data_IF_030384690909
#
_entry.id   IF_030384690909
#
_cell.length_a   1.000
_cell.length_b   1.000
_cell.length_c   1.000
_cell.angle_alpha   90.00
_cell.angle_beta   90.00
_cell.angle_gamma   90.00
#
_symmetry.space_group_name_H-M   'P 1'
#
loop_
_entity.id
_entity.type
_entity.pdbx_description
1 polymer ?
#
# COMPACT_ATOMS: atom_id res chain seq x y z
N UNK A 1 -3.89 -1.02 9.49
CA UNK A 1 -4.85 -0.35 8.05
C UNK A 1 -4.70 -1.82 7.16
N UNK A 2 -5.93 -2.11 6.25
CA UNK A 2 -5.61 -3.24 5.12
C UNK A 2 -4.63 -2.28 4.05
N UNK A 3 -4.21 -3.41 3.55
CA UNK A 3 -3.33 -2.88 2.16
C UNK A 3 -4.39 -2.37 1.32
N UNK A 4 -5.44 -2.53 0.77
CA UNK A 4 -6.44 -2.22 -0.15
C UNK A 4 -6.81 -0.83 -0.15
N UNK A 5 -7.02 -0.44 1.48
CA UNK A 5 -7.67 0.40 2.13
C UNK A 5 -6.11 1.81 2.62
N UNK A 6 -5.36 0.95 2.65
CA UNK A 6 -3.24 1.88 2.19
C UNK A 6 -3.42 2.59 0.92
N UNK A 7 -3.76 1.90 0.13
CA UNK A 7 -3.94 1.94 -1.26
C UNK A 7 -4.48 3.17 -1.88
N UNK A 8 -5.25 3.00 -1.20
CA UNK A 8 -6.54 3.99 -1.82
C UNK A 8 -6.16 5.15 -0.93
N UNK A 9 -6.23 5.43 0.23
CA UNK A 9 -6.09 6.33 1.21
C UNK A 9 -4.83 7.70 0.70
N UNK A 10 -3.61 6.62 0.51
CA UNK A 10 -2.61 7.54 -0.18
C UNK A 10 -2.37 7.78 -1.54
N UNK A 11 -3.41 7.19 -2.01
CA UNK A 11 -3.60 7.63 -3.58
C UNK A 11 -2.62 6.95 -4.75
N UNK A 12 -1.89 5.61 -3.99
CA UNK A 12 -1.16 5.24 -4.86
C UNK A 12 -2.21 4.78 -5.74
N UNK A 13 -3.16 4.05 -5.54
CA UNK A 13 -4.24 3.14 -6.73
C UNK A 13 -5.86 3.99 -6.19
N UNK A 14 -5.93 5.20 -6.78
CA UNK A 14 -7.50 5.73 -6.70
C UNK A 14 -8.75 5.29 -6.25
N UNK A 15 -9.21 4.06 -6.66
CA UNK A 15 -10.09 2.84 -6.48
C UNK A 15 -9.50 1.83 -5.88
N UNK A 16 -10.75 1.31 -4.92
CA UNK A 16 -10.63 0.41 -3.51
C UNK A 16 -10.48 -0.67 -4.57
N UNK A 17 -11.40 -0.67 -5.51
CA UNK A 17 -11.82 -1.92 -6.11
C UNK A 17 -10.45 -2.43 -7.06
N UNK A 18 -9.95 -1.53 -7.67
CA UNK A 18 -8.47 -1.51 -8.42
C UNK A 18 -7.46 -2.11 -7.12
N UNK A 19 -7.32 -1.55 -6.58
CA UNK A 19 -6.12 -2.03 -4.86
C UNK A 19 -6.36 -3.52 -5.34
N UNK A 20 -7.97 -3.52 -4.67
CA UNK A 20 -8.00 -4.99 -4.60
C UNK A 20 -7.60 -6.07 -5.78
N UNK A 21 -7.78 -5.64 -6.60
CA UNK A 21 -7.27 -6.58 -7.96
C UNK A 21 -6.20 -6.87 -8.14
N UNK A 22 -5.40 -5.57 -8.34
CA UNK A 22 -3.98 -5.74 -8.23
C UNK A 22 -3.19 -6.77 -6.81
N UNK A 23 -4.03 -6.31 -5.31
CA UNK A 23 -3.52 -7.20 -4.38
C UNK A 23 -3.90 -8.82 -4.58
N UNK A 24 -4.91 -9.24 -5.43
CA UNK A 24 -5.42 -10.22 -6.36
C UNK A 24 -4.31 -11.13 -6.99
N UNK A 25 -4.04 -10.22 -7.99
CA UNK A 25 -3.18 -10.65 -8.74
C UNK A 25 -2.28 -10.91 -8.32
N UNK A 26 -1.13 -10.67 -7.11
CA UNK A 26 -0.14 -11.05 -6.83
C UNK A 26 0.91 -10.01 -7.32
N UNK A 27 0.85 -8.46 -7.10
CA UNK A 27 1.63 -7.37 -8.03
C UNK A 27 1.86 -6.68 -6.52
N UNK A 28 1.49 -6.89 -5.43
CA UNK A 28 2.14 -6.14 -4.46
C UNK A 28 2.84 -6.99 -3.11
N UNK A 29 3.79 -6.40 -2.93
CA UNK A 29 4.47 -6.96 -1.87
C UNK A 29 4.50 -6.06 -0.23
N UNK A 30 4.51 -6.85 0.66
CA UNK A 30 4.86 -6.02 2.26
C UNK A 30 6.29 -6.58 2.29
N UNK A 31 6.99 -5.89 2.80
CA UNK A 31 8.33 -6.28 3.31
C UNK A 31 8.41 -7.60 2.54
N UNK A 32 8.65 -7.55 1.31
CA UNK A 32 8.96 -8.80 0.52
C UNK A 32 8.15 -9.72 0.18
N UNK A 33 7.21 -9.74 0.99
CA UNK A 33 6.26 -11.01 1.19
C UNK A 33 4.90 -10.61 0.13
N UNK A 34 4.41 -11.32 -1.04
CA UNK A 34 2.62 -11.20 -1.32
C UNK A 34 1.82 -10.68 -0.61
N UNK A 35 1.50 -9.38 -0.47
CA UNK A 35 0.24 -9.33 0.13
C UNK A 35 -1.23 -9.02 -0.54
N UNK A 36 -2.25 -10.17 0.47
CA UNK A 36 -3.75 -9.66 -0.20
C UNK A 36 -4.57 -8.50 0.39
N UNK A 37 -5.22 -8.32 -0.56
CA UNK A 37 -6.27 -6.91 -0.16
C UNK A 37 -6.29 -6.72 1.26
N UNK A 38 -6.49 -7.96 2.20
CA UNK A 38 -6.56 -7.81 3.87
C UNK A 38 -5.40 -7.84 4.17
N UNK A 39 -3.97 -7.76 3.98
CA UNK A 39 -2.96 -8.19 4.34
C UNK A 39 -2.81 -6.71 5.07
N UNK A 40 -2.39 -6.85 6.73
CA UNK A 40 -2.10 -5.49 7.51
C UNK A 40 -1.16 -5.24 7.32
N UNK A 41 -1.18 -3.56 7.13
CA UNK A 41 -0.21 -2.97 6.83
C UNK A 41 0.54 -1.95 7.84
N UNK A 42 1.76 -2.05 8.67
CA UNK A 42 2.17 -1.23 9.66
C UNK A 42 2.78 0.12 9.27
N UNK A 43 2.66 0.74 10.08
CA UNK A 43 4.13 1.83 9.94
C UNK A 43 5.55 1.42 9.92
N UNK A 44 5.90 1.95 8.92
CA UNK A 44 7.60 1.91 8.52
C UNK A 44 7.52 0.48 7.55
N UNK A 45 6.04 -0.16 7.05
CA UNK A 45 6.14 -1.31 6.03
C UNK A 45 6.39 -0.60 4.50
N UNK A 46 7.11 -1.46 3.87
CA UNK A 46 7.74 -1.08 2.89
C UNK A 46 6.98 -1.89 1.68
N UNK A 47 6.43 -1.59 0.51
CA UNK A 47 5.59 -1.95 -0.14
C UNK A 47 6.25 -1.91 -1.19
N UNK A 48 6.17 -2.80 -2.27
CA UNK A 48 6.30 -2.97 -3.83
C UNK A 48 5.58 -2.87 -4.88
N UNK A 49 4.87 -2.07 -5.58
CA UNK A 49 4.04 -2.52 -6.45
C UNK A 49 4.94 -2.48 -7.97
N UNK A 50 4.13 -4.24 -8.62
CA UNK A 50 4.82 -4.12 -9.81
C UNK A 50 3.41 -3.40 -10.95
N UNK A 51 4.15 -2.49 -11.04
CA UNK A 51 2.29 -2.07 -12.20
C UNK A 51 3.25 -2.03 -13.56
N UNK A 52 3.25 -2.87 -14.19
CA UNK A 52 3.07 -3.37 -15.57
C UNK A 52 4.77 -3.69 -15.69
N UNK A 53 5.33 -2.52 -15.85
CA UNK A 53 7.25 -2.71 -16.28
C UNK A 53 7.51 -1.90 -15.19
N UNK A 54 6.82 -1.29 -14.54
CA UNK A 54 7.46 -0.61 -13.58
C UNK A 54 7.10 -1.23 -11.96
N UNK A 55 8.53 -1.07 -11.21
CA UNK A 55 8.16 -1.49 -10.00
C UNK A 55 8.42 0.01 -8.88
N UNK A 56 7.75 0.52 -8.09
CA UNK A 56 7.60 1.29 -7.46
C UNK A 56 7.23 0.56 -5.79
N UNK A 57 8.57 1.18 -5.02
CA UNK A 57 8.73 0.85 -3.95
C UNK A 57 8.55 1.92 -2.96
N UNK A 58 7.82 1.80 -1.82
CA UNK A 58 7.22 2.92 -1.08
C UNK A 58 7.32 2.58 0.65
N UNK A 59 7.31 3.44 1.36
CA UNK A 59 7.08 2.96 3.13
C UNK A 59 6.47 3.93 2.97
N UNK A 60 5.26 2.88 4.07
CA UNK A 60 4.02 3.78 4.31
C UNK A 60 4.67 4.37 5.66
N UNK A 61 4.23 5.27 6.21
CA UNK A 61 4.14 6.36 7.69
C UNK A 61 3.10 6.73 8.00
N UNK A 62 1.97 6.36 9.16
CA UNK A 62 1.17 6.78 9.09
C UNK A 62 1.34 8.47 10.01
N UNK A 63 0.43 9.10 9.84
CA UNK A 63 0.44 10.56 10.66
C UNK A 63 -0.84 10.58 11.47
N UNK A 64 -0.54 10.68 12.76
CA UNK A 64 -1.37 11.22 13.77
C UNK A 64 -2.83 12.44 13.32
N UNK A 65 -4.11 12.85 13.07
CA UNK A 65 -4.63 13.60 12.88
C UNK A 65 -5.84 14.02 13.46
N UNK A 66 -5.73 14.25 14.91
CA UNK A 66 -6.77 13.96 15.86
C UNK A 66 -7.23 12.48 16.04
N UNK A 67 -8.73 12.35 16.05
CA UNK A 67 -8.16 10.64 16.45
C UNK A 67 -8.34 9.56 14.94
N UNK A 68 -7.58 10.29 14.75
CA UNK A 68 -7.75 9.19 13.03
C UNK A 68 -6.16 8.88 12.84
N UNK A 69 -5.68 7.59 11.90
CA UNK A 69 -4.43 8.12 11.55
C UNK A 69 -4.50 7.83 10.09
N UNK A 70 -3.87 8.50 9.20
CA UNK A 70 -4.16 8.75 8.08
C UNK A 70 -2.77 8.02 7.60
N UNK A 71 -2.43 7.02 6.31
CA UNK A 71 -1.47 6.66 5.55
C UNK A 71 -0.76 7.84 5.26
N UNK A 72 0.49 7.54 4.81
CA UNK A 72 1.65 8.63 3.65
C UNK A 72 2.33 7.67 3.27
N UNK A 73 2.78 8.06 2.50
CA UNK A 73 3.75 7.39 1.52
C UNK A 73 5.27 8.27 1.49
N UNK A 74 6.41 7.27 1.00
CA UNK A 74 7.73 7.73 1.01
C UNK A 74 7.68 7.19 -0.07
N UNK A 75 8.57 7.80 -1.58
CA UNK A 75 8.99 6.82 -2.36
C UNK A 75 10.43 6.29 -2.35
N UNK A 76 10.66 4.89 -2.30
CA UNK A 76 12.25 4.62 -2.29
C UNK A 76 12.79 4.06 -3.71
N UNK A 77 14.02 4.18 -3.98
CA UNK A 77 14.21 4.41 -4.74
C UNK A 77 15.76 3.04 -4.64
#
# INVERSE_FOLDING_TARGET
MRLDLVLKQTRIIKRRTIAKEVCDAGKISVNGKVGKPSTEVNDGDVLELHLGQKILKVKITYIQQGKKQMPTFEELQ
#
